data_IF_223830436091
#
_entry.id   IF_223830436091
#
_cell.length_a   1.000
_cell.length_b   1.000
_cell.length_c   1.000
_cell.angle_alpha   90.00
_cell.angle_beta   90.00
_cell.angle_gamma   90.00
#
_symmetry.space_group_name_H-M   'P 1'
#
loop_
_entity.id
_entity.type
_entity.pdbx_description
1 polymer ?
#
# COMPACT_ATOMS: atom_id res chain seq x y z
N UNK A 1 26.58 -20.44 47.02
CA UNK A 1 26.26 -19.21 46.98
C UNK A 1 26.84 -18.57 45.89
N UNK A 2 27.01 -18.69 44.62
CA UNK A 2 27.60 -17.81 43.78
C UNK A 2 26.36 -18.08 43.06
N UNK A 3 25.87 -16.17 43.01
CA UNK A 3 24.85 -15.41 42.32
C UNK A 3 25.59 -15.65 40.46
N UNK A 4 24.35 -16.57 39.95
CA UNK A 4 24.81 -16.76 38.50
C UNK A 4 23.96 -15.56 37.92
N UNK A 5 24.57 -14.28 37.75
CA UNK A 5 24.08 -13.37 37.17
C UNK A 5 23.45 -13.84 35.66
N UNK A 6 22.10 -14.04 35.41
CA UNK A 6 21.60 -14.32 34.44
C UNK A 6 21.03 -12.61 34.15
N UNK A 7 22.05 -12.00 33.82
CA UNK A 7 21.40 -10.74 32.90
C UNK A 7 20.45 -11.56 31.47
N UNK A 8 19.12 -11.14 31.71
CA UNK A 8 18.04 -11.69 30.51
C UNK A 8 19.16 -11.10 29.59
N UNK A 9 19.18 -12.04 28.60
CA UNK A 9 19.45 -11.79 27.19
C UNK A 9 17.53 -11.14 26.70
N UNK A 10 18.26 -9.75 26.49
CA UNK A 10 16.69 -8.74 25.94
C UNK A 10 16.55 -9.22 24.52
N UNK A 11 15.88 -10.58 24.65
CA UNK A 11 15.63 -11.24 23.05
C UNK A 11 14.00 -11.52 23.61
N UNK A 12 13.45 -10.12 23.87
CA UNK A 12 11.88 -9.59 23.78
C UNK A 12 11.96 -8.53 23.94
N UNK A 13 12.38 -7.64 22.75
CA UNK A 13 12.06 -6.90 22.17
C UNK A 13 11.41 -7.11 20.84
N UNK A 14 10.37 -7.05 21.01
CA UNK A 14 9.42 -7.53 19.87
C UNK A 14 9.87 -7.11 18.83
N UNK A 15 10.30 -7.85 17.57
CA UNK A 15 10.82 -7.87 16.30
C UNK A 15 9.89 -8.28 15.36
N UNK A 16 8.49 -7.10 15.74
CA UNK A 16 7.28 -7.15 14.79
C UNK A 16 7.61 -5.86 14.13
N UNK A 17 7.57 -5.64 12.55
CA UNK A 17 7.11 -4.32 11.89
C UNK A 17 5.95 -3.96 12.54
N UNK A 18 5.84 -2.70 13.08
CA UNK A 18 4.65 -2.21 13.55
C UNK A 18 4.19 -1.09 12.66
N UNK A 19 4.30 -1.01 11.08
CA UNK A 19 3.78 0.11 10.30
C UNK A 19 3.50 -0.59 8.79
N UNK A 20 3.00 -1.54 8.53
CA UNK A 20 2.96 -2.29 7.23
C UNK A 20 1.94 -2.16 6.35
N UNK A 21 2.18 -0.80 5.51
CA UNK A 21 1.31 -0.45 4.39
C UNK A 21 1.77 -1.80 3.41
N UNK A 22 0.39 -1.30 2.28
CA UNK A 22 0.68 -2.52 1.60
C UNK A 22 0.96 -2.03 0.47
N UNK A 23 2.04 -2.57 -0.74
CA UNK A 23 2.30 -2.61 -1.97
C UNK A 23 2.09 -3.70 -2.96
N UNK A 24 1.75 -3.06 -4.41
CA UNK A 24 1.25 -3.97 -4.98
C UNK A 24 1.39 -3.44 -6.56
N UNK A 25 2.42 -4.49 -7.56
CA UNK A 25 2.93 -4.21 -8.82
C UNK A 25 2.53 -5.11 -9.65
N UNK A 26 2.02 -4.38 -11.25
CA UNK A 26 2.03 -5.04 -12.12
C UNK A 26 2.64 -4.77 -13.54
N UNK A 27 3.65 -5.67 -14.27
CA UNK A 27 3.88 -5.31 -15.30
C UNK A 27 3.67 -5.85 -16.53
N UNK A 28 3.59 -5.49 -17.65
CA UNK A 28 3.03 -6.05 -19.34
C UNK A 28 2.07 -6.73 -18.95
N UNK A 29 0.96 -5.87 -18.32
CA UNK A 29 -0.54 -6.38 -19.03
C UNK A 29 -1.51 -5.22 -18.81
N UNK A 30 -2.28 -5.15 -20.13
CA UNK A 30 -2.96 -4.19 -20.49
C UNK A 30 -4.08 -3.51 -19.70
N UNK A 31 -4.37 -4.05 -18.56
CA UNK A 31 -5.49 -3.48 -17.71
C UNK A 31 -4.23 -3.75 -16.18
N UNK A 32 -3.26 -3.08 -16.01
CA UNK A 32 -1.99 -3.07 -15.00
C UNK A 32 -3.44 -2.41 -13.95
N UNK A 33 -3.50 -1.57 -14.46
CA UNK A 33 -4.59 -0.12 -13.39
C UNK A 33 -5.56 -1.01 -12.43
N UNK A 34 -6.51 -2.01 -13.13
CA UNK A 34 -7.59 -2.41 -12.25
C UNK A 34 -6.89 -3.71 -11.50
N UNK A 35 -5.72 -4.41 -12.03
CA UNK A 35 -5.32 -5.71 -11.21
C UNK A 35 -4.34 -4.97 -10.15
N UNK A 36 -3.87 -3.95 -10.40
CA UNK A 36 -3.48 -3.24 -9.42
C UNK A 36 -4.00 -2.81 -7.88
N UNK A 37 -5.31 -2.21 -8.78
CA UNK A 37 -6.45 -2.06 -7.79
C UNK A 37 -6.93 -3.32 -6.87
N UNK A 38 -7.28 -4.49 -7.78
CA UNK A 38 -7.98 -5.62 -7.09
C UNK A 38 -6.39 -6.11 -5.95
N UNK A 39 -5.15 -6.64 -6.39
CA UNK A 39 -4.31 -6.58 -5.61
C UNK A 39 -4.35 -5.60 -4.53
N UNK A 40 -4.47 -4.79 -4.16
CA UNK A 40 -4.30 -3.62 -3.43
C UNK A 40 -5.36 -4.17 -2.34
N UNK A 41 -6.81 -4.03 -2.66
CA UNK A 41 -8.15 -4.69 -2.02
C UNK A 41 -7.49 -6.07 -1.61
N UNK A 42 -6.79 -6.75 -2.09
CA UNK A 42 -6.39 -7.72 -0.98
C UNK A 42 -5.70 -8.01 0.04
N UNK A 43 -4.89 -6.66 -0.01
CA UNK A 43 -3.81 -6.05 0.85
C UNK A 43 -4.59 -4.92 1.41
N UNK A 44 -5.76 -4.67 1.43
CA UNK A 44 -6.81 -3.49 2.52
C UNK A 44 -6.73 -3.31 4.04
N UNK A 45 -6.63 -4.98 4.23
CA UNK A 45 -5.73 -5.28 6.14
C UNK A 45 -4.67 -4.79 6.27
N UNK A 46 -3.54 -4.07 5.73
CA UNK A 46 -2.73 -3.63 5.80
C UNK A 46 -2.53 -1.78 5.39
N UNK A 47 -4.16 -1.49 5.20
CA UNK A 47 -3.83 -0.08 5.15
C UNK A 47 -5.46 0.38 5.12
N UNK A 48 -6.34 1.58 5.77
CA UNK A 48 -7.72 1.20 5.91
C UNK A 48 -7.71 2.74 5.55
N UNK A 49 -6.76 3.55 5.13
CA UNK A 49 -7.01 5.25 5.29
C UNK A 49 -6.99 6.10 3.95
N UNK A 50 -5.96 5.30 3.15
CA UNK A 50 -5.64 6.23 1.95
C UNK A 50 -4.68 4.96 0.84
N UNK A 51 -5.74 5.28 -1.01
CA UNK A 51 -4.28 4.04 -1.46
C UNK A 51 -4.20 4.99 -2.69
N UNK A 52 -3.58 4.55 -3.85
CA UNK A 52 -2.84 5.37 -4.41
C UNK A 52 -2.39 3.99 -5.54
N UNK A 53 -2.85 4.99 -6.85
CA UNK A 53 -1.90 3.79 -7.91
C UNK A 53 -1.22 4.61 -8.76
N UNK A 54 -0.27 4.31 -9.57
CA UNK A 54 0.01 5.00 -10.62
C UNK A 54 0.38 4.12 -11.71
N UNK A 55 0.04 4.24 -12.65
CA UNK A 55 0.34 3.93 -13.55
C UNK A 55 1.14 4.83 -14.80
N UNK A 56 1.86 3.60 -15.97
CA UNK A 56 2.93 4.01 -17.20
C UNK A 56 2.52 3.24 -18.54
N UNK A 57 2.02 4.35 -19.35
CA UNK A 57 1.57 4.34 -21.00
C UNK A 57 3.06 4.13 -21.68
N UNK A 58 4.18 4.03 -21.30
CA UNK A 58 5.05 4.00 -22.10
C UNK A 58 5.75 5.58 -22.71
N UNK A 59 5.22 6.45 -21.98
CA UNK A 59 5.07 7.94 -22.72
C UNK A 59 5.85 8.30 -20.97
N UNK A 60 4.15 8.51 -20.03
CA UNK A 60 4.44 9.57 -18.79
C UNK A 60 3.70 8.81 -18.14
N UNK A 61 3.74 9.01 -16.97
CA UNK A 61 2.86 8.58 -15.54
C UNK A 61 1.84 9.40 -15.44
N UNK A 62 0.81 7.97 -14.99
CA UNK A 62 -0.55 8.70 -14.56
C UNK A 62 -0.73 8.40 -13.32
N UNK A 63 -1.74 9.20 -12.58
CA UNK A 63 -1.38 9.00 -10.64
C UNK A 63 -2.92 9.26 -10.41
N UNK A 64 -3.86 8.21 -9.50
CA UNK A 64 -5.10 8.61 -8.81
C UNK A 64 -4.71 8.24 -7.53
N UNK A 65 -4.75 9.17 -6.38
CA UNK A 65 -4.54 9.03 -4.79
C UNK A 65 -5.87 9.75 -4.37
N UNK A 66 -6.62 8.54 -2.97
CA UNK A 66 -7.55 9.02 -2.51
C UNK A 66 -7.29 8.85 -0.85
N UNK A 67 -8.49 8.82 -0.34
CA UNK A 67 -8.28 8.70 1.29
C UNK A 67 -9.75 7.74 1.56
N UNK A 68 -9.44 6.49 2.30
CA UNK A 68 -10.76 5.55 2.52
C UNK A 68 -10.04 4.57 2.06
N UNK A 69 -10.95 3.15 1.53
CA UNK A 69 -10.88 1.90 1.06
C UNK A 69 -10.66 1.97 -0.67
N UNK A 70 -9.59 1.10 -0.87
CA UNK A 70 -9.36 0.70 -2.30
C UNK A 70 -10.59 0.51 -2.93
N UNK A 71 -11.63 -0.06 -2.25
CA UNK A 71 -12.96 -0.72 -3.09
C UNK A 71 -14.02 0.77 -3.22
N UNK A 72 -13.42 1.92 -2.20
CA UNK A 72 -14.46 3.21 -2.78
C UNK A 72 -13.79 3.75 -3.51
N UNK A 73 -13.04 3.80 -3.80
CA UNK A 73 -11.99 4.91 -4.41
C UNK A 73 -11.44 4.78 -6.19
N UNK A 74 -11.50 3.23 -6.22
CA UNK A 74 -10.83 2.70 -7.68
C UNK A 74 -12.28 0.87 -8.36
N UNK A 75 -13.55 1.67 -7.70
CA UNK A 75 -14.60 0.97 -8.17
C UNK A 75 -15.31 0.98 -9.32
N UNK A 76 -15.01 2.47 -10.30
CA UNK A 76 -15.83 2.71 -10.95
C UNK A 76 -14.64 2.89 -12.58
N UNK A 77 -15.06 2.42 -13.59
CA UNK A 77 -14.73 2.42 -14.83
C UNK A 77 -13.55 3.57 -15.13
N UNK A 78 -14.37 4.90 -14.81
CA UNK A 78 -13.94 6.13 -15.07
C UNK A 78 -12.43 6.38 -14.41
N UNK A 79 -12.76 6.00 -13.01
CA UNK A 79 -11.27 6.17 -12.38
C UNK A 79 -10.50 5.11 -13.21
N UNK A 80 -10.36 4.04 -13.62
CA UNK A 80 -9.36 3.24 -14.10
C UNK A 80 -9.37 3.62 -15.64
N UNK A 81 -10.06 4.41 -16.40
CA UNK A 81 -10.06 4.87 -17.64
C UNK A 81 -8.68 5.63 -17.44
N UNK A 82 -8.55 6.95 -16.28
CA UNK A 82 -7.79 7.69 -15.58
C UNK A 82 -6.05 7.41 -15.41
N UNK A 83 -6.01 5.68 -15.70
CA UNK A 83 -4.87 4.89 -15.40
C UNK A 83 -4.16 4.43 -16.63
N UNK A 84 -4.07 4.75 -17.46
CA UNK A 84 -3.85 3.71 -18.93
C UNK A 84 -2.58 3.20 -18.50
N UNK A 85 -1.98 2.09 -18.98
CA UNK A 85 -0.79 1.66 -19.64
C UNK A 85 -0.66 0.46 -19.33
N UNK A 86 0.56 -0.81 -19.05
CA UNK A 86 0.81 -2.08 -19.13
C UNK A 86 1.57 -2.55 -17.80
N UNK A 87 2.03 -1.42 -17.03
CA UNK A 87 2.57 -1.36 -15.98
C UNK A 87 1.53 -0.20 -14.82
N UNK A 88 1.42 -0.72 -13.66
CA UNK A 88 1.11 -0.23 -12.66
C UNK A 88 1.75 -0.88 -11.60
N UNK A 89 1.82 0.25 -10.03
CA UNK A 89 2.25 0.34 -8.79
C UNK A 89 1.01 0.80 -8.28
N UNK A 90 0.57 0.69 -6.92
CA UNK A 90 -0.11 0.68 -5.92
C UNK A 90 0.27 0.57 -4.17
N UNK A 91 -0.57 1.44 -3.77
CA UNK A 91 -0.46 1.49 -2.16
C UNK A 91 -1.40 1.53 -1.74
N UNK A 92 -1.39 0.70 -0.07
CA UNK A 92 -2.37 1.36 1.11
C UNK A 92 -1.84 1.62 1.94
N UNK A 93 -2.05 2.67 2.49
CA UNK A 93 -1.71 3.70 3.48
C UNK A 93 -2.51 3.17 5.28
N UNK A 94 -1.69 3.01 5.89
CA UNK A 94 -2.02 2.85 7.54
C UNK A 94 -1.35 4.13 8.22
N UNK A 95 -2.15 4.98 9.13
CA UNK A 95 -1.74 6.04 9.91
C UNK A 95 -0.43 5.66 10.88
N UNK A 96 0.47 5.81 10.92
CA UNK A 96 1.35 6.39 11.93
C UNK A 96 0.82 7.21 12.53
N UNK A 97 1.16 8.14 13.83
CA UNK A 97 0.42 9.25 14.27
C UNK A 97 0.86 10.06 13.63
N UNK A 98 -0.05 11.15 13.31
CA UNK A 98 -0.58 12.14 12.61
C UNK A 98 -1.23 12.62 11.72
N UNK A 99 -2.17 13.37 11.53
CA UNK A 99 -2.71 13.82 10.50
C UNK A 99 -3.67 13.45 9.28
N UNK A 100 -4.59 13.06 9.20
CA UNK A 100 -5.37 12.52 7.48
C UNK A 100 -5.22 13.75 6.68
N UNK A 101 -3.62 13.80 6.35
CA UNK A 101 -3.84 14.78 5.22
C UNK A 101 -3.18 13.75 3.98
N UNK A 102 -3.57 14.26 3.06
CA UNK A 102 -3.51 13.24 1.41
C UNK A 102 -2.28 13.02 1.12
N UNK A 103 -0.92 12.27 1.44
CA UNK A 103 0.22 12.57 1.25
C UNK A 103 0.58 11.05 0.82
N UNK A 104 0.15 11.13 -0.18
CA UNK A 104 0.93 10.01 -1.32
C UNK A 104 1.49 10.49 -2.51
#
# INVERSE_FOLDING_TARGET
>A
MTVIDRTPHAADADDHMHDECGVFGIYRHTDAAAHAALGLHALQHRGQEAAGIVSYDGSQFHSHRALGHVGDNFNSEDVIRTLPGEMAVGHVRYSTTGDTVLRN
#
